data_IF_355971976804
#
_entry.id   IF_355971976804
#
_cell.length_a   1.000
_cell.length_b   1.000
_cell.length_c   1.000
_cell.angle_alpha   90.00
_cell.angle_beta   90.00
_cell.angle_gamma   90.00
#
_symmetry.space_group_name_H-M   'P 1'
#
loop_
_entity.id
_entity.type
_entity.pdbx_description
1 polymer ?
#
# COMPACT_ATOMS: atom_id res chain seq x y z
N UNK A 1 4.65 -10.88 -10.89
CA UNK A 1 4.00 -9.72 -10.24
C UNK A 1 4.83 -9.69 -8.88
N UNK A 2 5.08 -8.09 -7.92
CA UNK A 2 5.10 -8.15 -6.82
C UNK A 2 3.61 -7.31 -6.06
N UNK A 3 3.57 -7.66 -4.83
CA UNK A 3 2.60 -7.34 -3.73
C UNK A 3 3.31 -7.14 -2.83
N UNK A 4 2.85 -5.58 -2.11
CA UNK A 4 2.40 -5.57 -0.46
C UNK A 4 1.58 -4.85 -0.12
N UNK A 5 1.22 -4.04 1.15
CA UNK A 5 0.60 -3.68 1.67
C UNK A 5 0.83 -2.45 2.32
N UNK A 6 0.01 -1.42 3.01
CA UNK A 6 0.45 -0.69 3.94
C UNK A 6 0.17 -0.52 4.98
N UNK A 7 1.03 -1.11 6.24
CA UNK A 7 0.40 -1.85 7.55
C UNK A 7 -0.17 -3.06 7.27
N UNK A 8 -0.67 -3.22 8.17
CA UNK A 8 -1.59 -4.73 8.40
C UNK A 8 -2.19 -4.51 7.48
N UNK A 9 -2.95 -5.05 6.74
CA UNK A 9 -3.91 -5.44 5.88
C UNK A 9 -4.46 -7.19 5.84
N UNK A 10 -4.56 -7.36 7.04
CA UNK A 10 -5.12 -8.68 7.75
C UNK A 10 -6.40 -9.04 9.15
N UNK A 11 -6.98 -8.19 8.79
CA UNK A 11 -8.57 -8.23 9.70
C UNK A 11 -9.39 -9.37 8.38
N UNK A 12 -9.63 -10.64 8.75
CA UNK A 12 -10.45 -11.28 7.95
C UNK A 12 -11.83 -10.44 7.98
N UNK A 13 -11.98 -9.72 8.49
CA UNK A 13 -13.46 -8.89 8.12
C UNK A 13 -13.25 -7.73 7.98
N UNK A 14 -13.48 -6.85 6.68
CA UNK A 14 -14.01 -5.10 6.98
C UNK A 14 -14.18 -4.61 8.39
N UNK A 15 -13.49 -3.85 9.12
CA UNK A 15 -14.28 -3.04 10.28
C UNK A 15 -15.30 -2.15 10.21
N UNK A 16 -15.69 -1.51 8.47
CA UNK A 16 -15.96 -0.65 8.06
C UNK A 16 -17.46 -1.48 7.63
N UNK A 17 -17.51 -2.29 6.97
CA UNK A 17 -18.87 -3.12 6.79
C UNK A 17 -19.17 -4.47 7.26
N UNK A 18 -17.98 -5.29 8.01
CA UNK A 18 -18.47 -6.47 8.32
C UNK A 18 -18.29 -7.79 7.76
N UNK A 19 -17.83 -7.49 6.44
CA UNK A 19 -18.00 -8.70 5.34
C UNK A 19 -16.55 -9.14 5.15
N UNK A 20 -16.33 -10.14 4.81
CA UNK A 20 -15.37 -11.01 4.99
C UNK A 20 -14.70 -10.12 3.68
N UNK A 21 -13.16 -9.87 3.76
CA UNK A 21 -12.51 -9.74 2.73
C UNK A 21 -11.51 -10.90 1.89
N UNK A 22 -11.58 -10.38 0.60
CA UNK A 22 -10.83 -11.33 -0.42
C UNK A 22 -9.59 -11.99 0.13
N UNK A 23 -9.40 -13.27 -0.25
CA UNK A 23 -8.04 -14.27 0.31
C UNK A 23 -7.34 -13.74 -0.92
N UNK A 24 -6.13 -13.17 -0.40
CA UNK A 24 -5.64 -12.75 -1.64
C UNK A 24 -4.54 -14.37 -2.20
N UNK A 25 -4.99 -14.55 -3.46
CA UNK A 25 -3.94 -15.73 -4.25
C UNK A 25 -2.72 -15.39 -5.06
N UNK A 26 -1.65 -15.91 -4.80
CA UNK A 26 -0.68 -15.98 -5.43
C UNK A 26 -0.80 -17.19 -6.46
N UNK A 27 0.49 -16.80 -7.58
CA UNK A 27 0.90 -18.22 -8.45
C UNK A 27 2.51 -18.17 -7.84
N UNK A 28 2.93 -19.89 -8.65
CA UNK A 28 4.22 -19.95 -7.93
C UNK A 28 5.12 -18.80 -9.20
N UNK A 29 5.87 -18.41 -8.27
CA UNK A 29 6.80 -17.07 -8.97
C UNK A 29 6.73 -16.08 -8.35
N UNK A 30 5.25 -15.79 -7.96
CA UNK A 30 4.68 -14.29 -7.85
C UNK A 30 5.99 -14.24 -6.79
N UNK A 31 6.14 -12.65 -6.44
CA UNK A 31 6.90 -12.34 -5.20
C UNK A 31 5.46 -11.24 -4.38
N UNK A 32 6.00 -11.32 -2.93
CA UNK A 32 5.53 -10.19 -2.07
C UNK A 32 6.28 -10.50 -0.66
N UNK A 33 5.77 -8.95 -0.54
CA UNK A 33 6.37 -8.24 1.10
C UNK A 33 5.60 -8.41 1.94
N UNK A 34 5.63 -9.36 3.24
CA UNK A 34 5.06 -9.26 4.24
C UNK A 34 5.78 -9.41 5.38
N UNK A 35 5.47 -9.20 6.53
CA UNK A 35 5.93 -9.09 8.11
C UNK A 35 5.84 -10.89 8.57
N UNK A 36 7.14 -11.26 9.08
CA UNK A 36 7.19 -12.63 9.67
C UNK A 36 6.27 -13.26 10.16
N UNK A 37 5.30 -12.74 11.04
CA UNK A 37 4.06 -12.88 12.20
C UNK A 37 2.85 -13.30 10.77
N UNK A 38 3.08 -12.82 9.62
CA UNK A 38 1.59 -13.11 9.09
C UNK A 38 2.07 -14.89 8.29
N UNK A 39 3.34 -15.20 8.28
CA UNK A 39 3.51 -16.42 7.72
C UNK A 39 2.91 -17.67 8.33
N UNK A 40 2.25 -17.59 9.30
CA UNK A 40 1.89 -18.88 9.78
C UNK A 40 -0.16 -19.01 9.27
N UNK A 41 0.18 -17.74 8.45
CA UNK A 41 -1.51 -17.66 7.94
C UNK A 41 -1.58 -18.09 6.52
N UNK A 42 -0.33 -18.42 5.27
CA UNK A 42 -0.28 -18.47 4.66
C UNK A 42 -0.39 -20.15 4.26
N UNK A 43 -0.46 -20.61 3.53
CA UNK A 43 -0.47 -21.98 2.60
C UNK A 43 0.30 -22.16 1.32
N UNK A 44 0.86 -21.23 0.70
CA UNK A 44 1.81 -21.28 -0.47
C UNK A 44 2.79 -21.90 0.39
N UNK A 45 3.54 -22.43 -0.30
CA UNK A 45 5.16 -22.86 -0.09
C UNK A 45 5.89 -21.82 -0.36
N UNK A 46 6.58 -21.12 0.64
CA UNK A 46 8.23 -19.81 0.23
C UNK A 46 8.97 -19.99 0.00
N UNK A 47 9.75 -18.82 -0.52
CA UNK A 47 11.21 -19.30 -0.62
C UNK A 47 11.46 -17.56 0.03
N UNK A 48 12.38 -17.05 1.07
CA UNK A 48 12.75 -16.12 1.58
C UNK A 48 13.75 -15.78 0.62
N UNK A 49 13.32 -14.57 -0.04
CA UNK A 49 14.49 -14.14 -1.20
C UNK A 49 15.01 -12.85 -0.73
N UNK A 50 14.62 -11.99 0.08
CA UNK A 50 15.18 -10.90 0.34
C UNK A 50 14.68 -10.62 2.10
N UNK A 51 15.90 -9.75 3.11
CA UNK A 51 15.49 -9.68 4.07
C UNK A 51 15.48 -7.61 4.03
N UNK A 52 14.49 -6.99 4.85
CA UNK A 52 14.11 -5.82 4.84
C UNK A 52 14.62 -5.15 5.98
N UNK A 53 14.89 -3.63 6.12
CA UNK A 53 15.42 -3.09 7.34
C UNK A 53 14.38 -2.64 7.85
N UNK A 54 12.62 -3.29 7.37
CA UNK A 54 11.66 -2.76 7.90
C UNK A 54 11.20 -3.59 9.52
N UNK A 55 10.84 -3.29 10.20
CA UNK A 55 10.13 -3.69 11.51
C UNK A 55 8.57 -3.24 11.62
N UNK A 56 7.97 -4.18 11.92
CA UNK A 56 6.52 -3.79 12.49
C UNK A 56 6.57 -4.36 13.49
N UNK A 57 5.45 -4.16 14.09
CA UNK A 57 4.83 -5.06 15.23
C UNK A 57 4.32 -6.61 15.17
N UNK A 58 4.23 -6.66 13.56
CA UNK A 58 4.38 -8.34 13.48
C UNK A 58 5.83 -9.01 13.57
N UNK A 59 6.82 -8.15 13.23
CA UNK A 59 8.01 -8.16 13.37
C UNK A 59 9.07 -7.84 11.61
N UNK A 60 9.48 -8.41 11.54
CA UNK A 60 10.52 -8.08 10.37
C UNK A 60 9.89 -8.06 9.35
N UNK A 61 9.57 -7.39 8.11
CA UNK A 61 9.12 -7.40 6.87
C UNK A 61 10.37 -8.08 6.25
N UNK A 62 10.19 -8.82 5.41
CA UNK A 62 11.02 -9.63 4.20
C UNK A 62 10.36 -9.77 2.77
N UNK A 63 10.61 -10.30 1.69
CA UNK A 63 10.69 -10.34 0.32
C UNK A 63 10.70 -12.36 0.31
N UNK A 64 9.55 -12.62 -0.13
CA UNK A 64 9.37 -14.50 -0.30
C UNK A 64 9.12 -14.12 -2.09
N UNK A 65 9.40 -15.36 -2.36
CA UNK A 65 8.75 -16.13 -3.63
C UNK A 65 7.97 -17.21 -3.27
N UNK A 66 6.86 -17.25 -3.74
CA UNK A 66 5.66 -18.50 -4.05
C UNK A 66 6.56 -19.63 -4.70
N UNK A 67 6.65 -21.05 -4.31
CA UNK A 67 6.97 -21.80 -4.72
C UNK A 67 5.73 -22.74 -5.17
N UNK A 68 4.66 -22.77 -4.64
CA UNK A 68 3.65 -23.28 -5.01
C UNK A 68 2.25 -21.89 -5.38
N UNK A 69 1.13 -22.24 -6.03
CA UNK A 69 0.27 -21.38 -5.65
C UNK A 69 -0.35 -22.21 -4.55
N UNK A 70 -1.36 -20.43 -3.84
CA UNK A 70 -1.85 -20.73 -2.52
C UNK A 70 -2.46 -19.07 -1.94
N UNK A 71 -2.67 -19.25 -0.79
CA UNK A 71 -3.13 -17.74 -0.31
C UNK A 71 -1.78 -17.30 0.33
N UNK A 72 -1.55 -16.32 0.32
CA UNK A 72 -1.09 -15.27 1.17
C UNK A 72 -1.85 -14.30 2.29
N UNK A 73 -1.21 -13.79 2.98
CA UNK A 73 -1.60 -12.55 4.02
C UNK A 73 -0.38 -11.76 3.74
N UNK A 74 -0.90 -10.16 4.19
CA UNK A 74 -0.52 -9.33 4.04
C UNK A 74 0.07 -8.52 5.37
N UNK A 75 1.19 -8.04 5.52
CA UNK A 75 1.42 -6.86 6.64
C UNK A 75 2.65 -6.40 6.29
N UNK A 76 2.57 -5.50 5.52
CA UNK A 76 3.72 -4.14 5.17
C UNK A 76 4.10 -3.33 5.59
N UNK A 77 5.21 -2.36 4.99
CA UNK A 77 5.59 -1.52 5.92
C UNK A 77 4.44 -0.56 6.25
N UNK A 78 4.42 0.11 7.55
CA UNK A 78 3.50 1.08 8.17
C UNK A 78 4.07 2.50 7.62
N UNK A 79 5.02 2.62 7.31
CA UNK A 79 5.31 3.86 6.97
C UNK A 79 5.67 3.93 5.20
N UNK A 80 4.80 5.49 4.81
CA UNK A 80 4.75 5.14 3.16
C UNK A 80 6.20 5.37 2.56
N UNK A 81 6.92 6.28 3.16
CA UNK A 81 8.32 6.31 2.97
C UNK A 81 9.07 5.23 2.59
N UNK A 82 8.79 3.66 3.42
CA UNK A 82 9.54 2.84 3.33
C UNK A 82 8.79 1.83 1.84
N UNK A 83 8.06 2.34 1.17
CA UNK A 83 7.83 1.66 -0.12
C UNK A 83 8.45 2.00 -1.22
N UNK A 84 9.00 3.45 -1.61
CA UNK A 84 10.12 3.27 -2.77
C UNK A 84 10.94 2.32 -2.11
N UNK A 85 12.01 2.30 -1.70
CA UNK A 85 13.00 1.26 -1.71
C UNK A 85 12.50 -0.16 -1.93
N UNK A 86 11.06 -0.64 -0.96
CA UNK A 86 10.86 -2.05 -1.64
C UNK A 86 10.21 -2.31 -2.73
N UNK A 87 10.04 -1.21 -3.87
CA UNK A 87 9.21 -1.17 -4.80
C UNK A 87 10.11 -1.20 -5.65
N UNK A 88 11.82 -0.90 -5.73
CA UNK A 88 12.83 -1.20 -6.47
C UNK A 88 13.24 -2.74 -6.22
N UNK A 89 13.20 -2.87 -4.62
CA UNK A 89 13.74 -4.09 -5.14
C UNK A 89 12.82 -5.39 -5.25
N UNK A 90 11.54 -5.43 -5.40
CA UNK A 90 10.64 -6.38 -6.16
C UNK A 90 11.02 -6.07 -7.76
N UNK A 91 11.30 -4.80 -8.30
CA UNK A 91 11.79 -4.71 -9.80
C UNK A 91 12.82 -5.08 -10.01
N UNK A 92 14.21 -5.16 -8.90
CA UNK A 92 15.64 -5.65 -9.23
C UNK A 92 15.18 -7.38 -8.91
N UNK A 93 14.02 -7.81 -8.24
CA UNK A 93 14.07 -9.37 -7.82
C UNK A 93 13.01 -9.52 -9.64
N UNK A 94 12.97 -8.69 -10.80
CA UNK A 94 12.54 -9.21 -11.82
C UNK A 94 10.93 -9.03 -11.87
N UNK A 95 10.45 -8.17 -10.84
CA UNK A 95 8.88 -8.02 -10.93
C UNK A 95 8.35 -7.23 -12.18
N UNK A 96 7.94 -7.15 -12.65
CA UNK A 96 7.04 -6.36 -13.78
C UNK A 96 6.29 -5.37 -13.24
N UNK A 97 5.65 -5.45 -12.48
CA UNK A 97 4.56 -4.69 -11.74
C UNK A 97 4.51 -5.21 -10.77
N UNK A 98 4.06 -3.77 -9.70
CA UNK A 98 3.98 -3.70 -7.87
C UNK A 98 3.14 -3.47 -7.73
N UNK A 99 1.90 -4.28 -6.82
CA UNK A 99 1.16 -3.45 -6.66
C UNK A 99 1.01 -3.15 -4.86
N UNK A 100 0.68 -2.40 -4.94
CA UNK A 100 0.38 -2.02 -3.06
C UNK A 100 -0.85 -1.79 -2.86
N UNK A 101 -1.35 -2.53 -2.04
CA UNK A 101 -2.68 -2.61 -1.37
C UNK A 101 -2.62 -1.32 -0.34
N UNK A 102 -3.41 -0.75 -0.57
CA UNK A 102 -3.46 0.58 0.26
C UNK A 102 -4.71 0.29 1.54
N UNK A 103 -4.43 0.48 2.78
CA UNK A 103 -5.57 0.88 3.99
C UNK A 103 -6.75 2.13 3.53
N UNK A 104 -7.61 1.53 3.60
CA UNK A 104 -8.82 1.69 3.54
C UNK A 104 -8.56 3.63 4.25
N UNK A 105 -8.92 4.64 3.49
CA UNK A 105 -8.82 6.28 3.93
C UNK A 105 -7.50 6.87 4.18
N UNK A 106 -6.25 5.95 3.68
CA UNK A 106 -5.08 6.39 3.22
C UNK A 106 -4.55 7.47 2.75
N UNK A 107 -5.42 8.56 1.99
CA UNK A 107 -4.82 9.01 1.05
C UNK A 107 -3.48 9.46 1.02
N UNK A 108 -2.64 9.72 2.04
CA UNK A 108 -1.20 10.08 1.97
C UNK A 108 -0.16 8.79 0.92
N UNK A 109 -1.01 7.75 0.31
CA UNK A 109 0.20 7.09 -0.09
C UNK A 109 0.03 7.93 -1.53
N UNK A 110 -0.53 8.17 -2.35
CA UNK A 110 -0.44 9.21 -3.62
C UNK A 110 0.70 10.13 -3.28
N UNK A 111 1.23 10.18 -2.59
CA UNK A 111 2.14 10.61 -2.13
C UNK A 111 3.06 10.63 -1.81
N UNK A 112 3.56 9.34 -1.73
CA UNK A 112 4.61 8.48 -0.95
C UNK A 112 5.95 8.28 -1.67
N UNK A 113 6.28 8.85 -2.57
CA UNK A 113 6.96 8.98 -3.77
C UNK A 113 7.36 8.08 -4.46
N UNK A 114 6.04 7.07 -4.68
CA UNK A 114 6.10 5.57 -5.45
C UNK A 114 6.11 6.38 -6.88
N UNK A 115 6.64 5.90 -7.76
CA UNK A 115 6.18 6.31 -9.12
C UNK A 115 5.24 5.43 -9.60
N UNK A 116 3.91 5.68 -10.36
CA UNK A 116 3.16 4.66 -10.26
C UNK A 116 1.90 5.50 -10.53
N UNK A 117 0.79 4.34 -10.87
CA UNK A 117 -0.54 4.66 -11.06
C UNK A 117 -1.53 4.50 -9.66
N UNK A 118 -2.48 5.35 -9.50
CA UNK A 118 -3.21 5.26 -7.66
C UNK A 118 -4.55 4.85 -8.59
N UNK A 119 -4.94 3.71 -7.83
CA UNK A 119 -6.21 3.37 -8.21
C UNK A 119 -7.19 3.84 -6.84
N UNK A 120 -8.19 4.94 -7.13
CA UNK A 120 -9.24 4.84 -6.12
C UNK A 120 -10.56 4.25 -5.90
N UNK A 121 -10.85 3.37 -4.89
CA UNK A 121 -11.53 2.64 -5.11
C UNK A 121 -12.60 3.44 -4.31
N UNK A 122 -14.10 3.62 -4.48
CA UNK A 122 -14.85 4.22 -3.59
C UNK A 122 -16.20 3.29 -3.76
N UNK A 123 -17.32 3.21 -2.67
CA UNK A 123 -18.40 2.44 -2.40
C UNK A 123 -19.25 2.95 -1.13
N UNK A 124 -20.49 2.26 -1.19
CA UNK A 124 -20.76 2.50 0.12
C UNK A 124 -20.46 1.71 1.20
N UNK A 125 -19.44 1.60 1.23
CA UNK A 125 -18.30 1.76 2.33
C UNK A 125 -18.00 2.69 3.06
N UNK A 126 -17.87 3.83 2.32
CA UNK A 126 -17.53 5.38 2.32
C UNK A 126 -18.29 5.66 3.53
N UNK A 127 -19.62 5.94 3.41
CA UNK A 127 -20.95 6.08 3.36
C UNK A 127 -22.25 5.32 2.87
N UNK A 128 -23.23 5.63 3.70
CA UNK A 128 -24.34 5.12 2.98
C UNK A 128 -25.48 6.33 2.52
N UNK A 129 -24.68 6.89 2.46
CA UNK A 129 -25.57 8.28 1.48
C UNK A 129 -24.55 8.39 0.20
N UNK A 130 -25.54 8.48 -0.92
CA UNK A 130 -24.50 8.44 -1.61
C UNK A 130 -24.37 9.32 -2.70
N UNK A 131 -24.90 10.52 -2.22
CA UNK A 131 -24.60 12.16 -2.34
C UNK A 131 -23.15 12.40 -1.25
N UNK A 132 -23.01 12.05 -0.42
CA UNK A 132 -22.14 12.24 0.40
C UNK A 132 -20.40 11.16 0.13
N UNK A 133 -21.00 9.73 -0.64
CA UNK A 133 -19.88 9.27 -0.95
C UNK A 133 -19.66 9.69 -2.11
N UNK A 134 -20.00 10.32 -3.53
CA UNK A 134 -20.04 11.18 -3.94
C UNK A 134 -19.18 12.49 -3.89
N UNK A 135 -19.47 13.16 -3.59
CA UNK A 135 -18.98 14.24 -2.83
C UNK A 135 -17.57 13.70 -2.04
N UNK A 136 -17.28 13.17 -1.33
CA UNK A 136 -16.15 12.88 -0.97
C UNK A 136 -15.03 12.67 -2.01
N UNK A 137 -15.31 11.72 -2.62
CA UNK A 137 -14.87 10.70 -4.02
C UNK A 137 -14.24 11.72 -5.17
N UNK A 138 -15.05 12.87 -5.46
CA UNK A 138 -14.96 14.11 -6.27
C UNK A 138 -13.71 14.81 -5.33
N UNK A 139 -13.98 15.45 -4.74
CA UNK A 139 -13.01 16.14 -3.33
C UNK A 139 -11.74 15.71 -3.53
N UNK A 140 -11.44 14.17 -3.52
CA UNK A 140 -10.45 13.67 -3.00
C UNK A 140 -9.31 13.22 -4.93
N UNK A 141 -10.23 12.98 -5.91
CA UNK A 141 -9.52 12.81 -7.05
C UNK A 141 -9.68 14.76 -7.70
N UNK A 142 -10.28 15.61 -7.14
CA UNK A 142 -9.80 16.61 -7.44
C UNK A 142 -8.36 17.34 -6.71
N UNK A 143 -8.23 16.80 -5.24
CA UNK A 143 -7.07 16.97 -4.69
C UNK A 143 -5.95 16.84 -5.31
N UNK A 144 -6.02 15.47 -6.02
CA UNK A 144 -4.68 14.34 -6.61
C UNK A 144 -4.57 14.71 -8.39
N UNK A 145 -5.40 15.78 -8.78
CA UNK A 145 -5.40 16.24 -10.20
C UNK A 145 -4.20 17.67 -9.78
N UNK A 146 -4.23 18.37 -8.67
CA UNK A 146 -3.38 19.47 -8.29
C UNK A 146 -2.25 19.22 -8.92
N UNK A 147 -2.13 19.86 -9.60
CA UNK A 147 -0.38 20.10 -10.42
C UNK A 147 0.39 20.90 -8.59
N UNK A 148 1.89 20.21 -8.65
CA UNK A 148 2.64 21.19 -8.08
C UNK A 148 2.96 22.14 -8.53
N UNK A 149 3.11 23.70 -7.59
CA UNK A 149 3.00 24.73 -7.89
C UNK A 149 4.48 24.77 -8.66
N UNK A 150 4.07 25.45 -9.57
CA UNK A 150 5.58 26.16 -10.45
C UNK A 150 6.15 27.13 -9.81
N UNK A 151 6.40 27.73 -8.99
CA UNK A 151 6.94 28.47 -8.26
C UNK A 151 8.32 27.81 -7.26
N UNK A 152 9.66 27.75 -7.89
CA UNK A 152 10.43 27.39 -7.15
C UNK A 152 10.84 27.47 -5.80
N UNK A 153 10.56 28.87 -5.05
CA UNK A 153 10.78 28.81 -3.96
C UNK A 153 9.19 28.92 -3.67
N UNK A 154 8.04 28.57 -3.58
CA UNK A 154 6.86 27.84 -3.22
C UNK A 154 7.16 26.32 -2.74
N UNK A 155 7.81 25.65 -3.73
CA UNK A 155 8.49 24.68 -3.85
C UNK A 155 9.33 24.17 -2.68
N UNK A 156 10.50 24.78 -2.44
CA UNK A 156 11.24 24.29 -1.66
C UNK A 156 10.79 24.59 -0.12
N UNK A 157 9.88 26.05 0.16
CA UNK A 157 9.75 26.25 1.26
C UNK A 157 8.08 24.93 1.64
N UNK A 158 7.56 23.97 0.56
CA UNK A 158 7.03 23.30 0.96
C UNK A 158 7.85 21.55 1.43
N UNK A 159 8.71 21.59 0.49
CA UNK A 159 10.03 20.66 1.01
C UNK A 159 10.42 20.74 1.85
N UNK A 160 10.76 22.15 2.44
CA UNK A 160 11.74 22.17 4.14
C UNK A 160 10.45 21.85 5.18
N UNK A 161 9.16 21.61 4.67
CA UNK A 161 7.96 21.80 5.77
C UNK A 161 7.97 20.67 6.49
N UNK A 162 8.06 20.01 7.81
CA UNK A 162 7.82 18.84 8.73
C UNK A 162 6.55 18.95 8.90
N UNK A 163 5.70 20.24 8.89
CA UNK A 163 4.44 19.98 9.05
C UNK A 163 3.18 19.49 7.94
N UNK A 164 2.02 18.74 8.24
CA UNK A 164 1.10 18.00 6.92
C UNK A 164 0.20 19.41 6.48
N UNK A 165 0.26 21.08 7.17
CA UNK A 165 -0.16 21.90 6.46
C UNK A 165 0.85 22.85 6.36
N UNK A 166 0.73 23.44 5.19
CA UNK A 166 1.43 24.75 5.24
C UNK A 166 0.40 26.03 4.54
N UNK A 167 0.34 27.18 5.19
CA UNK A 167 -0.57 28.62 5.29
C UNK A 167 0.76 29.58 5.04
N UNK A 168 0.09 29.93 3.51
CA UNK A 168 1.05 30.78 2.92
C UNK A 168 0.48 31.86 2.07
#
# INVERSE_FOLDING_TARGET
LGLTSVGRDGECTDLVTGTEKPDLYLKKGDLFATARGMLTLCDATLEVVDLTDVMTPLGPVAVFRTLSDGYVQLAGPSAAGQLPPLTRRFQELGAQRVLIDGAAGRKSLAGAGVEGVALLCTGASLDRDMELVVAETAHTCWLFARKRPESAALCAALDGQEARFALF
#
